data_IF_470664826834
#
_entry.id   IF_470664826834
#
_cell.length_a   1.000
_cell.length_b   1.000
_cell.length_c   1.000
_cell.angle_alpha   90.00
_cell.angle_beta   90.00
_cell.angle_gamma   90.00
#
_symmetry.space_group_name_H-M   'P 1'
#
loop_
_entity.id
_entity.type
_entity.pdbx_description
1 polymer ?
#
# COMPACT_ATOMS: atom_id res chain seq x y z
N UNK A 1 -26.53 -62.88 80.56
CA UNK A 1 -26.94 -62.57 79.47
C UNK A 1 -26.11 -61.47 78.73
N UNK A 2 -25.59 -61.47 78.06
CA UNK A 2 -24.14 -60.51 77.53
C UNK A 2 -25.17 -59.87 76.49
N UNK A 3 -25.03 -58.48 76.52
CA UNK A 3 -25.79 -57.42 75.81
C UNK A 3 -25.01 -57.00 74.30
N UNK A 4 -25.18 -57.43 73.41
CA UNK A 4 -25.00 -56.94 72.30
C UNK A 4 -25.08 -55.96 72.12
N UNK A 5 -23.71 -54.97 71.44
CA UNK A 5 -23.89 -53.44 70.74
C UNK A 5 -23.69 -53.67 69.56
N UNK A 6 -24.42 -53.70 68.74
CA UNK A 6 -23.74 -53.65 67.05
C UNK A 6 -24.02 -52.04 66.92
N UNK A 7 -22.55 -51.74 66.63
CA UNK A 7 -22.03 -50.28 66.15
C UNK A 7 -22.21 -50.56 64.69
N UNK A 8 -23.06 -49.98 63.29
CA UNK A 8 -23.26 -49.99 62.34
C UNK A 8 -22.16 -48.73 61.54
N UNK A 9 -21.00 -49.57 60.92
CA UNK A 9 -20.47 -48.28 60.36
C UNK A 9 -21.12 -48.22 58.97
N UNK A 10 -21.02 -46.79 59.06
CA UNK A 10 -21.68 -46.29 57.56
C UNK A 10 -20.46 -45.95 56.74
N UNK A 11 -19.69 -46.62 55.63
CA UNK A 11 -18.72 -46.19 54.89
C UNK A 11 -19.24 -45.18 54.11
N UNK A 12 -19.32 -43.76 53.65
CA UNK A 12 -19.16 -42.74 52.88
C UNK A 12 -17.73 -42.96 52.05
N UNK A 13 -18.32 -44.00 50.80
CA UNK A 13 -17.57 -43.50 49.79
C UNK A 13 -17.72 -41.84 48.95
N UNK A 14 -16.74 -40.83 49.32
CA UNK A 14 -16.77 -40.25 48.22
C UNK A 14 -15.89 -40.15 47.02
N UNK A 15 -16.58 -40.50 45.86
CA UNK A 15 -16.45 -40.38 44.38
C UNK A 15 -15.86 -38.96 43.97
N UNK A 16 -15.00 -38.64 44.14
CA UNK A 16 -14.52 -37.68 43.53
C UNK A 16 -14.62 -37.68 41.66
N UNK A 17 -15.16 -36.55 40.67
CA UNK A 17 -15.30 -37.08 39.46
C UNK A 17 -13.54 -36.63 38.68
N UNK A 18 -12.97 -37.65 38.89
CA UNK A 18 -12.02 -37.51 38.06
C UNK A 18 -12.54 -36.27 36.81
N UNK A 19 -12.67 -35.17 36.66
CA UNK A 19 -12.24 -34.03 35.25
C UNK A 19 -11.12 -34.59 34.54
N UNK A 20 -10.87 -35.49 33.84
CA UNK A 20 -10.14 -34.93 32.22
C UNK A 20 -9.93 -33.69 32.36
N UNK A 21 -8.49 -33.42 32.75
CA UNK A 21 -7.94 -32.43 31.79
C UNK A 21 -8.09 -32.47 30.53
N UNK A 22 -8.55 -31.83 30.06
CA UNK A 22 -8.70 -31.85 28.03
C UNK A 22 -7.31 -30.68 27.85
N UNK A 23 -6.36 -31.75 27.58
CA UNK A 23 -4.80 -31.35 27.07
C UNK A 23 -5.28 -30.13 26.23
N UNK A 24 -5.03 -28.91 26.63
CA UNK A 24 -4.88 -27.75 25.86
C UNK A 24 -4.15 -28.03 24.82
N UNK A 25 -5.16 -27.57 23.58
CA UNK A 25 -4.67 -27.66 22.25
C UNK A 25 -3.10 -26.80 22.40
N UNK A 26 -1.88 -27.17 21.81
CA UNK A 26 -0.70 -26.54 21.46
C UNK A 26 -1.06 -25.52 21.07
N UNK A 27 -0.04 -24.53 21.84
CA UNK A 27 0.00 -23.07 20.97
C UNK A 27 0.11 -22.85 19.53
N UNK A 28 -0.32 -22.02 18.70
CA UNK A 28 -0.13 -21.78 17.50
C UNK A 28 1.23 -21.37 17.43
N UNK A 29 2.24 -22.27 16.27
CA UNK A 29 3.35 -21.88 16.13
C UNK A 29 3.47 -20.42 15.29
N UNK A 30 4.30 -19.05 15.77
CA UNK A 30 4.00 -18.25 14.65
C UNK A 30 5.46 -18.84 13.42
N UNK A 31 5.18 -17.91 12.57
CA UNK A 31 5.77 -18.39 11.26
C UNK A 31 6.88 -16.91 11.41
N UNK A 32 7.49 -16.62 10.79
CA UNK A 32 8.38 -15.08 10.15
C UNK A 32 7.58 -14.87 9.01
N UNK A 33 7.09 -13.60 9.44
CA UNK A 33 6.19 -12.61 8.79
C UNK A 33 7.00 -12.59 6.95
N UNK A 34 6.42 -12.48 5.94
CA UNK A 34 6.85 -12.53 4.75
C UNK A 34 7.55 -11.14 4.91
N UNK A 35 9.19 -10.88 4.70
CA UNK A 35 9.81 -9.90 4.52
C UNK A 35 10.33 -9.05 3.81
N UNK A 36 9.30 -9.32 2.24
CA UNK A 36 9.01 -8.75 0.81
C UNK A 36 8.06 -9.56 0.24
N UNK A 37 7.69 -9.03 -0.79
CA UNK A 37 6.97 -9.32 -1.70
C UNK A 37 7.85 -9.27 -3.58
N UNK A 38 8.08 -10.47 -3.80
CA UNK A 38 8.54 -10.93 -5.14
C UNK A 38 8.07 -10.92 -6.25
N UNK A 39 7.60 -9.36 -6.50
CA UNK A 39 6.81 -9.69 -8.38
C UNK A 39 8.09 -9.22 -9.45
N UNK A 40 7.44 -10.22 -10.25
CA UNK A 40 8.29 -10.36 -11.11
C UNK A 40 7.40 -10.47 -12.96
N UNK A 41 8.10 -10.07 -13.41
CA UNK A 41 7.64 -9.86 -14.76
C UNK A 41 6.08 -10.44 -14.99
N UNK A 42 4.67 -10.05 -15.81
CA UNK A 42 3.66 -10.89 -15.49
C UNK A 42 2.69 -11.55 -14.68
N UNK A 43 3.83 -11.45 -13.10
CA UNK A 43 3.08 -11.23 -11.79
C UNK A 43 1.86 -10.32 -11.77
N UNK A 44 0.70 -10.52 -10.97
CA UNK A 44 -0.67 -10.24 -10.59
C UNK A 44 -0.31 -9.73 -9.14
N UNK A 45 -0.55 -8.78 -8.69
CA UNK A 45 -0.87 -7.74 -7.16
C UNK A 45 -2.57 -7.06 -7.33
N UNK A 46 -3.09 -8.00 -6.51
CA UNK A 46 -4.56 -7.44 -6.08
C UNK A 46 -4.76 -6.69 -4.97
N UNK A 47 -5.35 -5.15 -5.30
CA UNK A 47 -5.38 -4.58 -3.99
C UNK A 47 -6.97 -4.73 -3.56
N UNK A 48 -7.23 -5.59 -2.66
CA UNK A 48 -8.76 -5.88 -2.27
C UNK A 48 -8.61 -4.73 -0.83
N UNK A 49 -10.08 -4.26 -0.92
CA UNK A 49 -10.84 -3.29 -0.14
C UNK A 49 -11.69 -2.66 -0.12
N UNK A 50 -11.91 -1.50 0.51
CA UNK A 50 -13.31 -0.57 0.62
C UNK A 50 -12.98 0.48 0.28
N UNK A 51 -13.86 1.50 0.68
CA UNK A 51 -13.73 2.85 -0.37
C UNK A 51 -12.35 3.73 -0.33
N UNK A 52 -11.40 3.62 0.68
CA UNK A 52 -10.34 3.61 0.73
C UNK A 52 -9.18 3.05 -0.52
N UNK A 53 -9.65 1.96 -0.80
CA UNK A 53 -9.18 1.23 -1.60
C UNK A 53 -9.70 1.56 -3.22
N UNK A 54 -10.97 2.13 -3.28
CA UNK A 54 -11.69 2.50 -3.98
C UNK A 54 -11.37 4.18 -4.42
N UNK A 55 -10.92 4.90 -3.67
CA UNK A 55 -10.39 5.79 -4.44
C UNK A 55 -9.13 5.93 -5.06
N UNK A 56 -8.51 4.73 -5.11
CA UNK A 56 -7.09 4.70 -6.48
C UNK A 56 -6.22 5.75 -6.20
N UNK A 57 -5.71 6.03 -4.51
CA UNK A 57 -4.51 6.69 -3.99
C UNK A 57 -3.65 6.14 -3.86
N UNK A 58 -3.67 5.43 -2.94
CA UNK A 58 -2.37 4.70 -2.54
C UNK A 58 -1.75 3.61 -3.62
N UNK A 59 -2.71 3.19 -4.22
CA UNK A 59 -2.68 1.77 -5.41
C UNK A 59 -1.97 2.53 -5.83
N UNK A 60 -2.15 3.58 -6.79
CA UNK A 60 -1.90 4.43 -7.66
C UNK A 60 -0.23 4.59 -7.64
N UNK A 61 -0.03 5.83 -6.15
CA UNK A 61 1.40 5.35 -5.88
C UNK A 61 2.42 4.34 -5.74
N UNK A 62 1.64 3.23 -5.24
CA UNK A 62 2.33 2.38 -5.14
C UNK A 62 2.78 1.65 -6.50
N UNK A 63 1.81 1.28 -7.58
CA UNK A 63 2.04 1.56 -8.65
C UNK A 63 3.32 2.23 -9.62
N UNK A 64 3.04 3.66 -9.38
CA UNK A 64 4.31 4.79 -9.56
C UNK A 64 5.59 4.24 -9.24
N UNK A 65 5.90 3.38 -8.22
CA UNK A 65 6.74 3.23 -7.61
C UNK A 65 7.66 2.28 -8.63
N UNK A 66 6.30 0.87 -8.87
CA UNK A 66 7.12 -0.04 -10.04
C UNK A 66 7.27 0.67 -11.10
N UNK A 67 6.03 0.81 -11.79
CA UNK A 67 6.30 1.76 -12.99
C UNK A 67 7.63 2.32 -13.08
N UNK A 68 8.10 3.44 -12.30
CA UNK A 68 9.14 3.48 -12.36
C UNK A 68 10.62 3.42 -12.00
N UNK A 69 10.17 2.10 -10.60
CA UNK A 69 11.96 1.26 -10.16
C UNK A 69 12.13 0.39 -11.19
N UNK A 70 11.22 -0.55 -11.95
CA UNK A 70 11.07 -2.07 -12.49
C UNK A 70 10.04 -2.01 -13.96
N UNK A 71 11.10 -0.74 -14.77
CA UNK A 71 10.43 -0.85 -15.45
C UNK A 71 10.33 -1.39 -16.93
N UNK A 72 11.34 -2.51 -16.47
CA UNK A 72 11.61 -4.12 -17.53
C UNK A 72 10.25 -4.75 -16.85
N UNK A 73 10.21 -5.04 -15.77
CA UNK A 73 8.80 -5.57 -15.58
C UNK A 73 7.11 -5.44 -15.54
N UNK A 74 6.59 -5.93 -16.37
CA UNK A 74 5.39 -5.78 -16.94
C UNK A 74 4.42 -6.15 -15.56
N UNK A 75 4.18 -5.80 -14.33
CA UNK A 75 3.33 -6.18 -13.34
C UNK A 75 2.23 -5.43 -13.71
N UNK A 76 1.02 -6.85 -13.38
CA UNK A 76 -0.43 -5.96 -13.22
C UNK A 76 -0.81 -6.35 -11.90
N UNK A 77 -1.48 -4.61 -12.23
CA UNK A 77 -2.11 -4.35 -10.70
C UNK A 77 -3.85 -4.45 -11.17
N UNK A 78 -4.18 -4.91 -9.98
CA UNK A 78 -5.86 -4.74 -9.74
C UNK A 78 -6.48 -4.32 -8.54
N UNK A 79 -6.98 -2.83 -8.86
CA UNK A 79 -7.61 -2.52 -7.57
C UNK A 79 -9.00 -3.63 -7.45
N UNK A 80 -9.51 -3.54 -6.83
CA UNK A 80 -10.16 -4.85 -5.89
C UNK A 80 -11.22 -3.94 -4.77
N UNK A 81 -11.26 -2.40 -5.22
CA UNK A 81 -11.70 -1.74 -3.68
C UNK A 81 -13.10 -1.31 -4.38
N UNK A 82 -14.15 -1.55 -3.10
CA UNK A 82 -15.44 -1.51 -3.49
C UNK A 82 -16.47 -0.34 -2.38
N UNK A 83 -16.41 0.82 -2.44
CA UNK A 83 -17.44 1.59 -1.63
C UNK A 83 -18.22 0.68 0.03
N UNK A 84 -17.76 1.07 0.87
CA UNK A 84 -18.51 0.66 2.01
C UNK A 84 -18.46 -0.77 2.01
N UNK A 85 -17.52 -1.80 1.56
CA UNK A 85 -17.36 -3.19 1.83
C UNK A 85 -16.97 -3.76 3.31
N UNK A 86 -17.12 -4.72 3.78
CA UNK A 86 -17.15 -5.24 4.58
C UNK A 86 -16.37 -6.47 4.19
N UNK A 87 -15.57 -7.18 5.21
CA UNK A 87 -15.10 -8.70 4.57
C UNK A 87 -15.91 -9.76 4.05
N UNK A 88 -17.90 -9.44 4.34
CA UNK A 88 -18.40 -10.17 3.64
C UNK A 88 -19.01 -10.49 2.47
N UNK A 89 -18.50 -8.84 1.81
CA UNK A 89 -19.14 -8.18 0.74
C UNK A 89 -18.03 -8.75 0.15
N UNK A 90 -16.55 -8.23 0.23
CA UNK A 90 -15.75 -8.75 -0.39
C UNK A 90 -15.69 -10.66 -0.50
N UNK A 91 -16.04 -11.08 0.33
CA UNK A 91 -16.23 -12.65 0.12
C UNK A 91 -17.23 -12.92 -0.98
N UNK A 92 -18.17 -12.19 -0.80
CA UNK A 92 -19.32 -12.48 -1.64
C UNK A 92 -19.07 -11.92 -3.35
N UNK A 93 -17.62 -11.33 -3.49
CA UNK A 93 -17.23 -11.04 -4.88
C UNK A 93 -15.72 -11.58 -5.01
N UNK A 94 -15.32 -12.29 -4.41
CA UNK A 94 -13.89 -12.91 -4.18
C UNK A 94 -13.63 -13.58 -5.68
N UNK A 95 -14.88 -14.27 -6.26
CA UNK A 95 -14.16 -15.04 -7.54
C UNK A 95 -14.17 -14.43 -8.76
N UNK A 96 -14.89 -13.76 -9.02
CA UNK A 96 -15.11 -12.47 -9.63
C UNK A 96 -13.79 -11.71 -10.17
N UNK A 97 -13.71 -10.90 -8.28
CA UNK A 97 -13.02 -9.94 -8.52
C UNK A 97 -11.88 -9.43 -8.25
N UNK A 98 -11.27 -10.81 -7.18
CA UNK A 98 -10.11 -11.45 -6.95
C UNK A 98 -9.11 -12.78 -7.74
N UNK A 99 -10.37 -13.85 -7.62
CA UNK A 99 -9.49 -15.12 -7.90
C UNK A 99 -9.52 -14.88 -9.50
N UNK A 100 -10.22 -14.10 -10.49
CA UNK A 100 -10.13 -13.87 -11.70
C UNK A 100 -8.71 -13.50 -12.07
N UNK A 101 -8.19 -12.84 -11.41
CA UNK A 101 -7.10 -11.94 -12.11
C UNK A 101 -5.48 -12.44 -11.40
N UNK A 102 -5.97 -14.17 -11.02
CA UNK A 102 -4.79 -15.00 -10.62
C UNK A 102 -3.84 -14.28 -9.87
N UNK A 103 -3.65 -13.51 -8.70
CA UNK A 103 -3.21 -12.91 -8.02
C UNK A 103 -2.13 -14.31 -7.36
N UNK A 104 -0.52 -13.23 -7.75
CA UNK A 104 0.54 -13.71 -6.74
C UNK A 104 0.84 -13.22 -5.50
N UNK A 105 0.05 -12.37 -5.54
CA UNK A 105 -0.01 -11.20 -3.67
C UNK A 105 -1.25 -10.39 -3.65
N UNK A 106 -1.90 -10.82 -2.71
CA UNK A 106 -3.42 -9.83 -2.36
C UNK A 106 -3.30 -9.19 -1.19
N UNK A 107 -2.77 -7.64 -1.53
CA UNK A 107 -3.17 -6.84 0.25
C UNK A 107 -4.47 -6.79 0.27
N UNK A 108 -4.97 -6.96 1.68
CA UNK A 108 -6.54 -6.84 2.52
C UNK A 108 -6.55 -5.69 3.36
N UNK A 109 -7.22 -4.67 2.64
CA UNK A 109 -7.11 -3.58 3.37
C UNK A 109 -8.67 -3.09 3.93
N UNK A 110 -9.12 -4.23 5.15
CA UNK A 110 -10.95 -4.30 5.77
C UNK A 110 -10.95 -3.76 6.89
N UNK A 111 -11.89 -3.19 7.19
CA UNK A 111 -12.33 -3.02 8.83
C UNK A 111 -12.81 -1.70 9.09
N UNK A 112 -12.56 -1.25 8.44
CA UNK A 112 -13.15 0.14 9.17
C UNK A 112 -14.66 0.35 8.52
N UNK A 113 -15.34 -0.45 7.74
CA UNK A 113 -16.74 -0.50 8.00
C UNK A 113 -17.30 -1.67 8.69
N UNK A 114 -16.34 -2.91 9.06
CA UNK A 114 -16.79 -4.05 10.15
C UNK A 114 -16.96 -3.68 11.14
N UNK A 115 -16.24 -2.47 11.78
CA UNK A 115 -16.45 -2.56 12.74
C UNK A 115 -17.65 -1.48 13.08
N UNK A 116 -18.37 -0.77 12.61
CA UNK A 116 -19.77 -0.01 12.28
C UNK A 116 -19.47 0.89 13.15
N UNK A 117 -18.37 1.59 13.01
CA UNK A 117 -18.31 2.64 13.34
C UNK A 117 -18.94 3.45 14.79
N UNK A 118 -18.51 2.00 15.80
CA UNK A 118 -19.41 2.14 17.56
C UNK A 118 -17.72 2.11 18.49
N UNK A 119 -18.18 1.42 19.96
CA UNK A 119 -17.51 0.84 20.63
C UNK A 119 -17.49 -0.61 20.07
N UNK A 120 -16.22 -0.82 20.98
CA UNK A 120 -15.73 -2.32 20.44
C UNK A 120 -16.54 -2.79 21.26
N UNK A 121 -17.61 -4.07 19.67
CA UNK A 121 -18.67 -5.24 20.58
C UNK A 121 -17.80 -6.15 19.74
N UNK A 122 -17.96 -7.39 20.91
CA UNK A 122 -17.37 -8.74 21.06
C UNK A 122 -17.89 -9.55 19.05
N UNK A 123 -19.70 -9.52 19.19
CA UNK A 123 -20.32 -9.62 18.18
C UNK A 123 -20.25 -9.61 17.14
N UNK A 124 -19.55 -7.68 16.96
CA UNK A 124 -19.14 -7.18 15.67
C UNK A 124 -17.60 -7.77 14.93
N UNK A 125 -17.04 -7.73 16.16
CA UNK A 125 -15.43 -8.75 16.34
C UNK A 125 -15.62 -10.24 15.41
N UNK A 126 -16.27 -10.84 16.21
CA UNK A 126 -16.55 -11.81 15.95
C UNK A 126 -17.23 -12.25 14.27
N UNK A 127 -17.53 -11.40 13.44
CA UNK A 127 -18.22 -11.43 12.06
C UNK A 127 -17.14 -10.49 11.28
N UNK A 128 -16.33 -9.80 12.17
CA UNK A 128 -15.06 -9.86 10.94
C UNK A 128 -13.79 -10.67 11.19
N UNK A 129 -13.77 -11.20 12.41
CA UNK A 129 -12.85 -12.61 12.45
C UNK A 129 -13.12 -13.30 11.75
N UNK A 130 -14.42 -14.17 11.71
CA UNK A 130 -14.43 -14.74 10.83
C UNK A 130 -14.48 -14.79 9.22
N UNK A 131 -15.49 -13.35 8.74
CA UNK A 131 -15.03 -12.86 7.53
C UNK A 131 -13.33 -12.51 7.13
N UNK A 132 -12.53 -12.11 7.70
CA UNK A 132 -11.26 -11.95 7.40
C UNK A 132 -10.35 -13.31 7.29
N UNK A 133 -10.89 -14.32 8.73
CA UNK A 133 -10.71 -15.66 7.80
C UNK A 133 -10.85 -16.16 6.82
N UNK A 134 -11.96 -16.76 6.78
CA UNK A 134 -12.15 -16.73 5.31
C UNK A 134 -11.94 -16.22 3.83
N UNK A 135 -11.29 -15.30 3.76
CA UNK A 135 -10.58 -14.16 3.20
C UNK A 135 -9.25 -14.43 3.16
N UNK A 136 -8.55 -14.77 3.86
CA UNK A 136 -7.24 -15.23 4.10
C UNK A 136 -7.02 -16.19 3.53
N UNK A 137 -8.27 -17.96 4.04
CA UNK A 137 -8.15 -19.01 3.43
C UNK A 137 -8.71 -19.24 1.95
N UNK A 138 -9.33 -18.43 1.34
CA UNK A 138 -9.24 -18.21 -0.14
C UNK A 138 -8.35 -17.82 -0.67
N UNK A 139 -7.37 -17.00 -0.39
CA UNK A 139 -6.13 -16.58 -0.70
C UNK A 139 -5.45 -17.16 -0.99
N UNK A 140 -5.03 -17.93 0.42
CA UNK A 140 -4.45 -19.12 -0.01
C UNK A 140 -4.37 -20.62 -0.83
N UNK A 141 -5.86 -20.97 -0.59
CA UNK A 141 -6.62 -21.50 -1.50
C UNK A 141 -6.06 -21.35 -3.32
N UNK A 142 -6.08 -19.98 -3.74
CA UNK A 142 -5.99 -19.62 -5.08
C UNK A 142 -3.99 -20.23 -5.06
N UNK A 143 -3.19 -20.24 -3.90
CA UNK A 143 -1.89 -20.43 -4.19
C UNK A 143 -0.69 -18.79 -3.92
N UNK A 144 -2.33 -17.95 -3.77
CA UNK A 144 -1.82 -16.35 -3.94
C UNK A 144 -1.49 -16.40 -1.95
N UNK A 145 -0.33 -15.53 -2.05
CA UNK A 145 0.24 -14.96 -0.34
C UNK A 145 -0.41 -13.37 -0.19
N UNK A 146 -1.18 -13.58 1.03
CA UNK A 146 -2.30 -12.54 1.75
C UNK A 146 -0.91 -11.38 2.22
N UNK A 147 -1.36 -10.24 2.34
CA UNK A 147 -1.06 -9.47 2.83
C UNK A 147 -2.00 -8.15 3.37
N UNK A 148 -2.35 -8.90 4.79
CA UNK A 148 -3.22 -8.08 5.72
C UNK A 148 -2.81 -6.80 6.00
N UNK A 149 -3.43 -6.01 6.05
CA UNK A 149 -3.35 -4.63 6.58
C UNK A 149 -4.01 -3.96 7.53
N UNK A 150 -3.71 -3.33 8.57
CA UNK A 150 -4.32 -3.15 9.55
C UNK A 150 -5.12 -1.91 8.89
N UNK A 151 -7.06 -1.86 9.47
CA UNK A 151 -7.19 -1.08 8.75
C UNK A 151 -6.65 0.37 8.88
N UNK A 152 -7.48 1.19 8.39
CA UNK A 152 -6.25 2.65 8.71
C UNK A 152 -6.86 3.65 9.93
N UNK A 153 -6.16 4.84 10.58
CA UNK A 153 -6.64 5.22 11.97
C UNK A 153 -8.11 5.86 11.44
N UNK A 154 -8.91 6.09 12.59
CA UNK A 154 -10.02 7.14 12.00
C UNK A 154 -9.70 7.73 12.96
N UNK A 155 -9.88 9.68 12.24
CA UNK A 155 -9.99 10.38 12.85
C UNK A 155 -11.19 11.52 13.70
N UNK A 156 -11.82 10.55 14.81
CA UNK A 156 -12.71 11.34 15.58
C UNK A 156 -12.70 12.63 16.09
N UNK A 157 -11.39 13.42 16.14
CA UNK A 157 -11.31 14.67 16.29
C UNK A 157 -11.66 15.73 15.02
N UNK A 158 -11.41 15.33 13.92
CA UNK A 158 -11.87 15.65 12.74
C UNK A 158 -13.40 15.12 12.54
N UNK A 159 -14.00 14.39 12.78
CA UNK A 159 -15.73 13.72 13.14
C UNK A 159 -16.29 15.49 14.42
N UNK A 160 -15.49 15.45 15.68
CA UNK A 160 -15.90 16.44 16.29
C UNK A 160 -15.75 18.07 15.92
N UNK A 161 -14.31 17.90 15.23
CA UNK A 161 -14.62 19.64 14.44
C UNK A 161 -15.32 19.79 13.45
N UNK A 162 -16.24 18.96 13.00
CA UNK A 162 -17.21 19.21 12.25
C UNK A 162 -18.61 19.27 13.17
N UNK A 163 -18.97 18.68 13.88
CA UNK A 163 -19.98 18.12 14.61
C UNK A 163 -19.74 18.37 15.96
N UNK A 164 -21.03 19.64 17.26
CA UNK A 164 -20.28 19.58 18.46
C UNK A 164 -20.90 18.59 19.44
N UNK A 165 -21.61 17.76 19.12
CA UNK A 165 -21.86 16.89 19.62
C UNK A 165 -21.09 15.92 19.70
N UNK A 166 -20.53 14.70 20.71
CA UNK A 166 -20.07 13.58 20.98
C UNK A 166 -20.28 12.88 19.79
N UNK A 167 -19.42 12.42 18.58
CA UNK A 167 -19.57 11.34 18.11
C UNK A 167 -19.76 9.63 18.36
N UNK A 168 -20.68 9.27 17.88
CA UNK A 168 -20.70 7.70 18.40
C UNK A 168 -19.12 6.63 17.94
N UNK A 169 -18.57 7.26 17.27
CA UNK A 169 -17.21 7.02 16.86
C UNK A 169 -16.09 7.29 17.28
N UNK A 170 -16.42 8.32 18.56
CA UNK A 170 -15.57 9.01 19.23
C UNK A 170 -14.45 7.88 20.01
N UNK A 171 -14.31 6.56 20.16
CA UNK A 171 -13.95 5.48 20.68
C UNK A 171 -12.81 4.88 19.36
N UNK A 172 -13.49 4.60 17.86
CA UNK A 172 -13.12 3.98 17.24
C UNK A 172 -12.14 3.89 16.24
N UNK A 173 -10.91 4.81 16.83
CA UNK A 173 -9.68 5.03 16.33
C UNK A 173 -9.18 3.61 17.22
N UNK A 174 -9.64 3.54 18.59
CA UNK A 174 -9.02 2.20 19.33
C UNK A 174 -9.86 1.08 18.90
N UNK A 175 -10.64 0.80 18.54
CA UNK A 175 -11.47 -0.46 17.88
C UNK A 175 -10.16 -1.21 16.76
N UNK A 176 -10.38 -0.05 15.51
CA UNK A 176 -8.92 -0.27 14.42
C UNK A 176 -7.56 -0.52 14.84
N UNK A 177 -7.33 -0.26 16.11
CA UNK A 177 -5.93 -0.53 16.51
C UNK A 177 -6.32 -1.74 16.92
N UNK A 178 -7.51 -2.31 17.76
CA UNK A 178 -7.54 -3.26 18.24
C UNK A 178 -7.29 -4.87 16.99
N UNK A 179 -8.26 -4.30 16.12
CA UNK A 179 -8.56 -5.11 14.47
C UNK A 179 -7.11 -4.94 13.90
N UNK A 180 -6.26 -4.19 13.70
CA UNK A 180 -4.96 -4.09 13.17
C UNK A 180 -4.19 -5.13 14.12
N UNK A 181 -4.39 -5.12 15.45
CA UNK A 181 -3.82 -6.07 15.95
C UNK A 181 -3.32 -7.70 16.23
N UNK A 182 -4.88 -8.40 15.94
CA UNK A 182 -5.07 -9.52 15.65
C UNK A 182 -4.66 -9.75 14.66
N UNK A 183 -4.90 -8.98 13.26
CA UNK A 183 -4.28 -9.10 11.72
C UNK A 183 -2.99 -9.20 12.07
N UNK A 184 -1.83 -8.75 13.00
CA UNK A 184 -0.69 -9.03 12.83
C UNK A 184 -0.24 -10.29 13.33
N UNK A 185 -1.24 -10.89 14.54
CA UNK A 185 -1.07 -12.26 15.06
C UNK A 185 -1.70 -12.90 14.16
N UNK A 186 -2.23 -12.71 12.87
CA UNK A 186 -2.96 -13.98 11.77
C UNK A 186 -1.66 -13.89 11.26
N UNK A 187 -1.12 -13.07 11.01
CA UNK A 187 -0.19 -12.61 9.69
C UNK A 187 1.21 -13.92 10.42
N UNK A 188 1.49 -13.40 11.74
CA UNK A 188 2.42 -14.34 12.39
C UNK A 188 1.84 -15.93 12.17
N UNK A 189 1.11 -16.31 12.38
CA UNK A 189 0.38 -17.77 12.87
C UNK A 189 0.58 -18.18 11.42
N UNK A 190 0.31 -17.34 10.41
CA UNK A 190 0.07 -18.04 9.34
C UNK A 190 1.34 -18.03 7.70
N UNK A 191 2.46 -17.16 8.63
CA UNK A 191 3.40 -16.92 7.69
C UNK A 191 3.11 -15.78 6.28
N UNK A 192 2.35 -15.12 6.82
CA UNK A 192 1.49 -13.63 5.37
C UNK A 192 2.86 -12.64 5.44
N UNK A 193 2.68 -12.13 4.81
CA UNK A 193 2.68 -10.50 4.64
C UNK A 193 1.84 -9.73 5.81
N UNK A 194 2.45 -8.40 6.07
CA UNK A 194 1.97 -7.46 6.69
C UNK A 194 2.21 -6.07 6.81
N UNK A 195 1.12 -5.42 6.96
CA UNK A 195 1.51 -3.90 6.38
C UNK A 195 0.55 -2.73 7.74
N UNK A 196 1.56 -1.97 8.51
CA UNK A 196 0.83 -1.34 9.18
C UNK A 196 0.57 -0.17 9.11
N UNK A 197 -1.18 0.20 8.41
CA UNK A 197 -1.63 1.60 8.10
C UNK A 197 -1.98 2.47 9.17
N UNK A 198 -2.23 2.03 10.47
CA UNK A 198 -3.09 2.52 11.15
C UNK A 198 -1.75 3.36 11.96
N UNK A 199 -0.33 2.79 12.13
CA UNK A 199 0.29 3.63 13.81
C UNK A 199 1.01 4.69 12.28
N UNK A 200 1.18 4.83 11.10
CA UNK A 200 2.17 5.68 10.44
C UNK A 200 1.05 7.28 10.09
N UNK A 201 -0.06 6.69 10.08
CA UNK A 201 -1.37 7.89 9.70
C UNK A 201 -1.57 8.54 11.21
N UNK A 202 -1.75 7.96 12.30
CA UNK A 202 -1.90 7.79 14.00
C UNK A 202 -1.10 8.95 14.39
N UNK A 203 0.47 8.51 13.87
CA UNK A 203 1.90 9.15 14.44
C UNK A 203 1.79 10.57 13.83
N UNK A 204 1.69 10.24 12.84
CA UNK A 204 2.09 11.84 12.07
C UNK A 204 0.80 12.64 12.22
N UNK A 205 -0.07 12.07 11.97
CA UNK A 205 -0.91 13.27 12.38
C UNK A 205 -1.07 13.60 13.83
N UNK A 206 -0.88 13.08 15.19
CA UNK A 206 -0.26 13.50 16.73
C UNK A 206 0.85 14.24 16.42
N UNK A 207 2.19 13.86 15.47
CA UNK A 207 3.00 14.69 15.66
C UNK A 207 2.93 16.66 15.11
N UNK A 208 2.09 16.10 13.53
CA UNK A 208 1.89 17.66 12.74
C UNK A 208 0.82 18.71 14.04
N UNK A 209 -0.27 17.86 14.61
CA UNK A 209 -0.96 18.26 15.31
C UNK A 209 -0.22 19.50 16.75
N UNK A 210 0.71 19.37 16.90
CA UNK A 210 1.95 19.54 17.89
C UNK A 210 2.24 21.03 17.34
N UNK A 211 2.15 21.02 16.07
CA UNK A 211 2.09 22.74 15.30
C UNK A 211 1.04 23.13 14.48
N UNK A 212 -0.21 22.50 14.44
CA UNK A 212 -1.36 23.16 14.26
C UNK A 212 -2.44 21.78 14.52
N UNK A 213 -2.97 22.11 15.50
CA UNK A 213 -3.92 21.49 16.78
C UNK A 213 -4.94 21.19 15.85
N UNK A 214 -5.63 22.12 14.71
CA UNK A 214 -6.65 21.27 14.06
C UNK A 214 -5.99 20.21 12.59
N UNK A 215 -4.82 19.69 12.85
CA UNK A 215 -4.09 19.35 11.40
C UNK A 215 -4.93 17.64 11.57
N UNK A 216 -5.51 17.40 10.13
CA UNK A 216 -5.85 15.87 9.45
C UNK A 216 -5.48 15.56 8.47
N UNK A 217 -4.90 14.44 8.06
CA UNK A 217 -4.95 13.86 6.82
C UNK A 217 -6.43 13.09 6.36
N UNK A 218 -7.56 12.98 7.46
CA UNK A 218 -8.37 12.50 7.47
C UNK A 218 -9.81 13.43 7.58
N UNK A 219 -10.05 14.12 6.29
CA UNK A 219 -11.02 15.44 6.97
C UNK A 219 -12.16 14.99 7.11
N UNK A 220 -12.59 13.87 6.87
CA UNK A 220 -14.15 13.22 6.73
C UNK A 220 -14.34 12.15 7.85
N UNK A 221 -12.67 11.76 8.83
CA UNK A 221 -12.25 10.88 9.55
C UNK A 221 -12.30 9.79 9.31
N UNK A 222 -12.74 8.95 8.03
CA UNK A 222 -12.68 7.50 7.47
C UNK A 222 -11.94 7.53 6.18
N UNK A 223 -11.44 8.38 5.55
CA UNK A 223 -10.67 8.52 4.29
C UNK A 223 -9.98 9.44 4.01
N UNK A 224 -8.20 9.23 4.19
CA UNK A 224 -7.18 9.70 4.16
C UNK A 224 -7.20 10.34 2.38
N UNK A 225 -6.85 11.87 2.85
CA UNK A 225 -6.76 12.60 1.76
C UNK A 225 -5.48 12.34 0.61
N UNK A 226 -5.43 12.41 -0.34
CA UNK A 226 -4.28 12.70 -1.19
C UNK A 226 -2.28 12.49 -0.56
N UNK A 227 -2.36 13.35 0.20
CA UNK A 227 -1.13 13.36 1.65
C UNK A 227 -1.09 11.85 2.41
N UNK A 228 -2.75 11.69 3.08
CA UNK A 228 -2.90 10.17 3.79
C UNK A 228 -2.55 9.04 2.77
N UNK A 229 -3.01 8.93 1.67
CA UNK A 229 -2.68 8.05 0.63
C UNK A 229 -1.60 8.13 0.45
N UNK A 230 -0.28 8.87 0.41
CA UNK A 230 0.91 8.50 0.38
C UNK A 230 1.49 8.11 1.73
N UNK A 231 1.48 8.48 3.24
CA UNK A 231 1.83 7.68 4.16
C UNK A 231 1.25 6.28 4.15
N UNK A 232 0.42 5.41 3.59
CA UNK A 232 -0.04 4.11 2.87
C UNK A 232 0.80 3.78 2.16
N UNK A 233 1.12 4.46 1.16
CA UNK A 233 1.87 3.94 -0.34
C UNK A 233 2.84 3.42 0.34
N UNK A 234 3.73 4.26 1.26
CA UNK A 234 5.00 4.48 2.10
C UNK A 234 5.02 3.14 3.47
N UNK A 235 3.84 3.13 4.09
CA UNK A 235 4.03 1.92 4.77
C UNK A 235 4.53 0.82 3.76
N UNK A 236 3.44 0.59 2.55
CA UNK A 236 2.96 -0.50 2.07
C UNK A 236 4.68 -0.99 1.28
N UNK A 237 5.21 0.00 0.94
CA UNK A 237 6.52 -0.14 0.03
C UNK A 237 7.75 0.00 1.56
N UNK A 238 7.70 -0.08 2.52
CA UNK A 238 8.81 -0.11 3.40
C UNK A 238 8.53 -1.68 4.13
N UNK A 239 7.12 -2.21 4.08
CA UNK A 239 7.48 -3.19 5.03
C UNK A 239 6.95 -4.13 3.94
N UNK A 240 6.85 -4.11 2.36
CA UNK A 240 6.87 -5.15 1.73
C UNK A 240 7.74 -5.20 0.41
N UNK A 241 8.45 -3.68 0.05
CA UNK A 241 9.69 -4.22 -1.06
C UNK A 241 10.48 -3.97 -0.58
N UNK A 242 11.32 -5.00 -1.07
CA UNK A 242 13.04 -4.58 -0.61
C UNK A 242 13.69 -3.24 -1.15
N UNK A 243 14.49 -2.78 -0.07
CA UNK A 243 15.28 -1.23 -0.51
C UNK A 243 15.75 -1.13 -1.55
N UNK A 244 15.88 -0.46 -2.32
CA UNK A 244 17.07 -0.20 -3.45
C UNK A 244 17.02 1.10 -4.07
N UNK A 245 17.87 1.39 -4.48
CA UNK A 245 18.76 2.85 -5.42
C UNK A 245 18.06 3.05 -6.39
N UNK A 246 17.26 3.87 -6.88
CA UNK A 246 17.30 4.53 -8.22
C UNK A 246 18.28 3.99 -9.46
N UNK A 247 19.33 5.13 -8.72
CA UNK A 247 20.86 5.34 -9.34
C UNK A 247 21.63 6.19 -8.58
N UNK A 248 23.03 5.93 -8.88
CA UNK A 248 23.70 6.50 -8.43
C UNK A 248 25.09 6.93 -9.45
N UNK A 249 25.32 8.18 -9.16
CA UNK A 249 26.62 8.71 -10.22
C UNK A 249 27.61 9.21 -9.55
N UNK A 250 29.06 8.63 -9.97
CA UNK A 250 30.16 8.51 -9.07
C UNK A 250 31.74 9.34 -9.93
N UNK A 251 31.48 10.06 -10.03
CA UNK A 251 32.78 10.84 -10.83
C UNK A 251 34.18 11.16 -9.65
N UNK A 252 35.16 10.14 -9.98
CA UNK A 252 36.35 10.28 -9.13
C UNK A 252 37.27 10.47 -9.84
N UNK A 253 38.42 11.37 -9.35
CA UNK A 253 40.13 11.04 -9.53
C UNK A 253 40.71 9.93 -9.07
N UNK A 254 41.76 9.29 -10.09
CA UNK A 254 41.87 8.06 -9.54
C UNK A 254 43.49 8.63 -8.44
N UNK A 255 43.55 8.56 -7.92
CA UNK A 255 45.00 9.02 -7.05
C UNK A 255 46.03 9.08 -7.65
N UNK A 256 46.33 7.68 -8.02
CA UNK A 256 47.57 7.24 -8.71
C UNK A 256 48.14 8.13 -10.22
N UNK A 257 46.88 8.25 -10.97
CA UNK A 257 46.86 8.71 -12.02
C UNK A 257 46.35 10.09 -12.55
N UNK A 258 45.58 10.68 -11.51
CA UNK A 258 45.33 12.16 -11.31
C UNK A 258 44.04 12.04 -12.99
N UNK A 259 43.89 10.52 -13.51
CA UNK A 259 42.77 10.50 -14.35
C UNK A 259 41.23 10.46 -13.47
N UNK A 260 40.31 11.22 -14.25
CA UNK A 260 38.70 11.01 -13.92
C UNK A 260 38.28 9.92 -14.39
N UNK A 261 37.11 8.93 -14.25
CA UNK A 261 36.34 7.95 -14.18
C UNK A 261 35.02 8.49 -13.63
N UNK A 262 34.17 7.99 -14.17
CA UNK A 262 32.90 7.98 -14.12
C UNK A 262 32.17 6.49 -14.23
N UNK A 263 31.52 6.03 -12.81
CA UNK A 263 30.79 4.87 -12.48
C UNK A 263 29.21 5.24 -12.16
N UNK A 264 28.28 4.20 -12.66
CA UNK A 264 27.09 4.46 -12.45
C UNK A 264 26.83 2.96 -11.19
N UNK A 265 25.50 3.31 -10.42
CA UNK A 265 25.02 2.01 -9.99
C UNK A 265 23.77 2.34 -10.32
N UNK A 266 23.14 0.90 -10.35
CA UNK A 266 21.78 0.61 -11.95
C UNK A 266 21.68 1.56 -12.17
N UNK A 267 22.57 1.73 -13.12
CA UNK A 267 22.74 1.90 -14.61
C UNK A 267 24.23 2.08 -15.12
N UNK A 268 24.57 2.76 -16.45
CA UNK A 268 26.17 2.95 -17.41
C UNK A 268 25.93 4.31 -17.26
N UNK A 269 27.37 4.84 -17.64
CA UNK A 269 27.84 5.68 -17.42
C UNK A 269 28.98 5.64 -18.89
N UNK A 270 28.88 6.56 -19.82
CA UNK A 270 29.81 5.98 -20.96
C UNK A 270 30.15 7.67 -21.43
N UNK A 271 31.17 7.93 -22.40
CA UNK A 271 31.39 9.12 -23.21
C UNK A 271 32.10 9.76 -22.04
N UNK A 272 32.92 9.78 -21.05
CA UNK A 272 33.50 10.71 -19.88
C UNK A 272 34.27 12.11 -21.03
N UNK A 273 34.50 13.25 -21.00
CA UNK A 273 35.39 13.83 -21.20
C UNK A 273 35.47 15.19 -20.11
N UNK A 274 36.76 15.38 -19.98
CA UNK A 274 37.39 16.07 -19.19
C UNK A 274 37.90 17.48 -19.42
N UNK A 275 37.52 18.56 -19.09
CA UNK A 275 38.26 19.70 -19.77
C UNK A 275 38.78 20.40 -18.03
N UNK A 276 39.19 21.58 -18.48
CA UNK A 276 39.88 22.45 -17.31
C UNK A 276 38.96 22.70 -16.30
N UNK A 277 37.35 23.11 -16.57
CA UNK A 277 36.75 24.04 -16.19
C UNK A 277 34.87 23.12 -16.15
N UNK A 278 35.51 21.80 -17.49
CA UNK A 278 33.99 21.13 -17.69
C UNK A 278 34.28 20.13 -17.56
N UNK A 279 33.36 18.88 -16.72
CA UNK A 279 33.36 18.03 -16.90
C UNK A 279 31.85 17.40 -17.72
N UNK A 280 32.08 16.04 -18.66
CA UNK A 280 30.71 15.67 -19.14
C UNK A 280 30.84 14.32 -19.67
N UNK A 281 29.78 13.82 -19.31
CA UNK A 281 29.31 12.47 -19.66
C UNK A 281 27.91 12.21 -20.07
N UNK A 282 27.76 10.48 -20.44
CA UNK A 282 26.15 10.38 -20.32
C UNK A 282 25.88 9.18 -19.61
N UNK A 283 24.81 9.07 -19.07
CA UNK A 283 23.99 7.68 -18.34
C UNK A 283 22.84 7.59 -18.34
N UNK A 284 23.24 6.36 -18.84
CA UNK A 284 21.63 5.44 -18.96
C UNK A 284 21.20 4.91 -17.66
N UNK A 285 20.53 5.47 -16.81
CA UNK A 285 19.64 4.66 -15.54
C UNK A 285 18.88 3.27 -15.89
N UNK A 286 18.73 2.69 -14.99
CA UNK A 286 17.78 1.69 -15.29
C UNK A 286 16.30 1.70 -14.66
N UNK A 287 16.20 2.67 -13.78
CA UNK A 287 15.07 3.29 -13.33
C UNK A 287 14.71 4.87 -13.43
N UNK A 288 13.31 5.19 -13.23
CA UNK A 288 13.70 6.42 -13.04
C UNK A 288 13.30 6.71 -11.70
N UNK A 289 13.16 8.54 -11.11
CA UNK A 289 12.76 8.96 -9.27
C UNK A 289 11.28 8.51 -9.59
N UNK A 290 11.13 7.60 -8.17
CA UNK A 290 9.81 7.68 -7.64
C UNK A 290 8.57 9.35 -7.63
N UNK A 291 7.96 9.43 -8.95
CA UNK A 291 7.62 11.06 -8.46
C UNK A 291 6.04 10.53 -8.51
N UNK A 292 5.23 11.22 -7.48
CA UNK A 292 3.84 11.22 -7.92
C UNK A 292 2.89 12.64 -7.83
N UNK A 293 1.80 13.01 -8.49
CA UNK A 293 0.88 13.68 -8.69
C UNK A 293 1.22 14.63 -7.69
N UNK A 294 0.96 16.07 -8.56
CA UNK A 294 1.01 17.38 -7.13
C UNK A 294 0.22 17.63 -5.97
N UNK A 295 -0.54 16.97 -6.08
CA UNK A 295 -1.90 16.87 -4.94
C UNK A 295 -1.54 15.87 -3.77
N UNK A 296 -0.22 14.78 -4.20
CA UNK A 296 0.54 13.68 -3.22
C UNK A 296 1.40 14.66 -2.55
N UNK A 297 2.00 15.95 -2.79
CA UNK A 297 3.32 16.47 -2.37
C UNK A 297 3.66 16.46 -1.10
N UNK A 298 2.51 17.29 -0.53
CA UNK A 298 2.64 17.45 1.09
C UNK A 298 3.05 16.28 1.76
N UNK A 299 1.77 15.10 1.49
CA UNK A 299 2.73 13.80 1.89
C UNK A 299 3.55 12.66 1.58
N UNK A 300 4.39 13.32 0.27
CA UNK A 300 5.37 12.70 -0.16
C UNK A 300 6.83 13.58 0.86
N UNK A 301 6.65 14.85 0.82
CA UNK A 301 7.17 15.22 1.93
C UNK A 301 7.02 15.23 3.19
N UNK A 302 6.24 15.16 3.68
CA UNK A 302 6.34 14.63 5.10
C UNK A 302 6.62 13.42 5.61
N UNK A 303 6.80 12.42 4.72
CA UNK A 303 7.13 11.01 5.18
C UNK A 303 8.14 11.28 4.56
N UNK A 304 9.56 12.12 3.42
CA UNK A 304 10.22 12.21 3.33
C UNK A 304 10.69 10.64 2.01
N UNK A 305 9.59 10.69 1.36
CA UNK A 305 9.55 9.71 0.77
C UNK A 305 10.26 9.42 -0.84
N UNK A 306 10.82 10.76 -0.82
CA UNK A 306 12.09 10.78 -2.63
C UNK A 306 13.10 10.58 -1.47
N UNK A 307 13.70 11.17 -0.61
CA UNK A 307 14.91 10.22 0.09
C UNK A 307 15.17 9.40 0.26
N UNK A 308 13.98 8.67 1.07
CA UNK A 308 13.90 7.60 1.49
C UNK A 308 13.82 5.97 0.30
N UNK A 309 12.93 6.93 -0.51
CA UNK A 309 12.86 5.38 -1.57
C UNK A 309 13.09 5.84 -3.00
N UNK A 310 13.75 6.88 -3.55
CA UNK A 310 13.73 7.23 -4.39
C UNK A 310 15.15 7.46 -4.80
N UNK A 311 15.97 8.42 -3.52
CA UNK A 311 17.33 8.04 -3.67
C UNK A 311 18.28 7.98 -5.09
N UNK A 312 18.10 9.28 -5.55
CA UNK A 312 19.23 9.17 -6.92
C UNK A 312 19.98 10.70 -6.93
N UNK A 313 21.39 10.06 -6.66
CA UNK A 313 22.67 11.07 -6.28
C UNK A 313 23.50 11.29 -7.00
N UNK A 314 24.22 12.02 -7.70
CA UNK A 314 25.39 12.46 -8.45
C UNK A 314 26.70 12.67 -7.04
N UNK A 315 27.84 12.48 -7.12
CA UNK A 315 28.86 12.85 -6.21
C UNK A 315 30.25 12.54 -7.65
N UNK A 316 30.84 13.90 -7.32
CA UNK A 316 31.89 14.42 -7.70
C UNK A 316 33.18 14.76 -6.95
N UNK A 317 34.23 14.08 -6.72
CA UNK A 317 35.18 14.52 -6.06
C UNK A 317 36.20 15.08 -6.66
N UNK A 318 37.28 15.69 -5.92
CA UNK A 318 38.17 16.21 -6.53
C UNK A 318 38.42 17.44 -7.47
N UNK A 319 36.91 18.18 -7.66
CA UNK A 319 36.93 19.24 -8.18
C UNK A 319 37.58 20.27 -7.62
N UNK A 320 38.49 21.40 -8.87
CA UNK A 320 38.86 22.52 -8.64
C UNK A 320 38.03 23.25 -7.59
N UNK A 321 38.29 24.23 -6.16
CA UNK A 321 37.61 24.70 -5.64
C UNK A 321 36.94 26.03 -6.18
N UNK A 322 35.06 25.75 -6.54
CA UNK A 322 34.58 26.59 -6.76
C UNK A 322 32.88 26.17 -7.39
N UNK A 323 31.77 27.07 -7.55
CA UNK A 323 30.83 27.07 -8.18
C UNK A 323 30.47 26.22 -9.36
N UNK A 324 30.06 25.02 -9.44
CA UNK A 324 29.73 24.26 -10.56
C UNK A 324 27.99 24.69 -10.85
N UNK A 325 27.70 24.98 -12.31
CA UNK A 325 26.61 24.18 -12.60
C UNK A 325 26.39 23.20 -13.45
N UNK A 326 25.30 21.88 -12.80
CA UNK A 326 25.20 20.64 -13.34
C UNK A 326 24.02 21.02 -13.90
N UNK A 327 24.13 20.78 -15.31
CA UNK A 327 23.10 20.47 -16.71
C UNK A 327 22.45 18.96 -16.81
N UNK A 328 21.58 18.69 -17.49
CA UNK A 328 21.30 17.47 -17.91
C UNK A 328 20.40 17.45 -19.01
N UNK A 329 20.96 17.13 -20.22
CA UNK A 329 20.25 17.46 -21.82
C UNK A 329 20.25 18.93 -22.27
N UNK A 330 21.03 19.27 -20.93
CA UNK A 330 21.53 21.40 -21.73
C UNK A 330 20.58 22.08 -20.41
N UNK A 331 19.85 21.44 -20.20
CA UNK A 331 18.49 21.93 -19.16
C UNK A 331 19.60 22.06 -17.91
N UNK A 332 19.37 23.42 -17.18
CA UNK A 332 20.17 23.91 -15.99
C UNK A 332 19.75 23.17 -14.70
N UNK A 333 19.72 22.18 -14.16
CA UNK A 333 19.37 21.43 -12.58
C UNK A 333 19.49 22.34 -12.06
N UNK A 334 20.78 22.60 -11.66
CA UNK A 334 21.20 23.59 -10.18
C UNK A 334 22.69 23.91 -10.09
N UNK A 335 23.22 24.82 -9.34
CA UNK A 335 24.28 25.19 -9.11
C UNK A 335 24.68 24.87 -7.82
N UNK A 336 25.96 23.81 -7.95
CA UNK A 336 26.32 23.99 -6.33
C UNK A 336 27.83 24.23 -6.32
N UNK A 337 28.60 23.95 -4.74
CA UNK A 337 29.74 24.19 -4.15
C UNK A 337 30.22 22.34 -4.88
N UNK A 338 31.87 22.89 -5.19
CA UNK A 338 32.54 21.82 -5.23
C UNK A 338 32.46 20.76 -4.17
N UNK A 339 32.76 21.36 -2.87
CA UNK A 339 31.79 20.25 -1.28
C UNK A 339 31.02 19.70 -1.35
N UNK A 340 29.70 20.43 -2.39
CA UNK A 340 28.40 19.82 -2.40
C UNK A 340 28.32 18.42 -3.37
N UNK A 341 29.08 18.96 -4.04
CA UNK A 341 29.18 17.60 -5.38
C UNK A 341 30.31 16.66 -4.66
N UNK A 342 30.72 16.90 -3.65
CA UNK A 342 31.51 16.06 -3.37
C UNK A 342 31.31 15.11 -1.93
N UNK A 343 30.55 15.64 -1.50
CA UNK A 343 29.17 14.98 -0.12
C UNK A 343 27.98 14.69 -1.21
N UNK A 344 27.75 14.68 -1.93
CA UNK A 344 26.66 14.70 -3.25
C UNK A 344 25.52 15.20 -3.24
N UNK A 345 25.24 15.08 -4.04
CA UNK A 345 23.70 16.37 -4.48
C UNK A 345 22.69 14.94 -4.85
N UNK A 346 21.31 14.78 -3.85
CA UNK A 346 20.13 14.38 -4.21
C UNK A 346 19.66 14.72 -5.66
N UNK A 347 19.34 14.21 -6.65
CA UNK A 347 18.44 14.85 -7.94
C UNK A 347 16.73 14.28 -7.54
N UNK A 348 16.83 13.13 -6.83
CA UNK A 348 15.07 12.36 -7.31
C UNK A 348 13.55 13.33 -6.92
N UNK A 349 13.90 14.89 -5.97
CA UNK A 349 12.95 15.23 -5.76
C UNK A 349 13.17 16.86 -7.14
N UNK A 350 14.10 16.79 -7.55
CA UNK A 350 14.78 17.92 -8.61
C UNK A 350 13.43 18.23 -9.66
N UNK A 351 12.66 18.80 -9.90
CA UNK A 351 11.46 18.76 -11.11
C UNK A 351 12.46 19.64 -12.25
N UNK A 352 13.37 20.10 -12.47
CA UNK A 352 14.26 20.46 -14.21
C UNK A 352 14.96 19.43 -14.25
N UNK A 353 14.61 18.10 -13.66
CA UNK A 353 15.67 17.57 -14.25
C UNK A 353 14.81 16.04 -15.60
N UNK A 354 15.46 15.70 -16.66
CA UNK A 354 14.63 15.31 -17.75
C UNK A 354 14.01 14.21 -17.47
N UNK A 355 14.47 13.31 -16.29
CA UNK A 355 14.08 12.24 -15.85
C UNK A 355 12.72 12.29 -14.57
N UNK A 356 13.15 13.53 -13.87
CA UNK A 356 11.41 13.68 -13.36
C UNK A 356 10.25 14.07 -13.84
N UNK A 357 11.03 15.07 -14.99
CA UNK A 357 9.47 15.01 -16.00
C UNK A 357 9.16 13.66 -16.63
N UNK A 358 10.19 13.01 -17.18
CA UNK A 358 9.56 11.81 -17.49
C UNK A 358 8.67 10.77 -16.46
N UNK A 359 9.37 10.47 -15.09
CA UNK A 359 8.65 10.09 -13.85
C UNK A 359 6.93 10.75 -13.77
N UNK A 360 7.02 11.92 -14.21
CA UNK A 360 5.74 12.59 -13.40
C UNK A 360 4.93 12.45 -14.77
N UNK A 361 5.32 12.36 -16.05
CA UNK A 361 4.39 11.72 -17.14
C UNK A 361 4.09 10.63 -16.37
N UNK A 362 4.65 9.50 -16.32
CA UNK A 362 4.66 8.01 -16.10
C UNK A 362 2.99 7.81 -14.78
N UNK A 363 3.41 9.04 -13.49
CA UNK A 363 2.60 8.79 -13.15
C UNK A 363 1.17 9.61 -13.56
N UNK A 364 1.20 10.83 -13.93
CA UNK A 364 0.05 11.45 -14.76
C UNK A 364 -0.75 10.32 -15.78
N UNK A 365 0.30 9.74 -16.49
CA UNK A 365 -0.81 8.73 -16.82
C UNK A 365 -1.39 7.49 -16.35
N UNK A 366 -0.94 7.73 -15.20
CA UNK A 366 -1.54 6.24 -14.26
C UNK A 366 -2.76 7.11 -13.61
N UNK A 367 -2.58 8.24 -13.25
CA UNK A 367 -3.62 8.76 -12.45
C UNK A 367 -4.83 8.70 -13.50
N UNK A 368 -4.31 9.20 -14.75
CA UNK A 368 -5.44 9.70 -15.75
C UNK A 368 -6.45 8.32 -16.19
N UNK A 369 -5.29 7.04 -16.07
CA UNK A 369 -5.98 5.41 -15.70
C UNK A 369 -6.81 5.48 -15.04
N UNK A 370 -6.66 5.49 -13.41
CA UNK A 370 -7.01 5.72 -12.75
C UNK A 370 -8.73 6.25 -12.97
N UNK A 371 -8.58 7.66 -13.13
CA UNK A 371 -9.76 8.48 -13.07
C UNK A 371 -10.67 8.13 -14.21
N UNK A 372 -10.39 7.49 -15.63
CA UNK A 372 -10.73 7.38 -16.48
C UNK A 372 -11.54 5.67 -16.85
N UNK A 373 -10.76 4.77 -16.14
CA UNK A 373 -10.66 3.60 -16.20
C UNK A 373 -11.24 2.42 -14.66
N UNK A 374 -10.09 2.79 -13.86
CA UNK A 374 -10.51 1.94 -12.78
C UNK A 374 -11.29 2.82 -11.90
N UNK A 375 -11.78 3.78 -11.47
CA UNK A 375 -12.53 3.78 -10.46
C UNK A 375 -14.00 4.14 -11.30
N UNK A 376 -14.52 4.43 -12.70
CA UNK A 376 -15.67 3.92 -12.64
C UNK A 376 -15.64 2.41 -12.84
N UNK A 377 -14.80 1.66 -13.48
CA UNK A 377 -14.92 0.25 -13.19
C UNK A 377 -15.36 0.26 -11.99
N UNK A 378 -14.82 0.72 -10.52
CA UNK A 378 -15.09 0.21 -9.26
C UNK A 378 -16.36 0.81 -8.85
N UNK A 379 -16.52 1.61 -9.76
CA UNK A 379 -18.58 2.27 -9.16
C UNK A 379 -19.35 1.24 -9.90
N UNK A 380 -18.87 0.55 -11.04
CA UNK A 380 -19.52 -0.12 -11.35
C UNK A 380 -20.22 -1.81 -10.11
N UNK A 381 -19.10 -1.85 -9.34
CA UNK A 381 -19.33 -2.87 -8.41
C UNK A 381 -20.54 -2.70 -7.42
N UNK A 382 -20.45 -1.51 -6.95
CA UNK A 382 -21.50 -0.71 -6.14
C UNK A 382 -22.67 -1.76 -5.89
N UNK A 383 -23.52 -1.59 -7.45
CA UNK A 383 -25.08 -2.04 -7.55
C UNK A 383 -24.99 -3.79 -7.32
N UNK A 384 -24.31 -4.17 -7.93
CA UNK A 384 -24.31 -5.66 -7.25
C UNK A 384 -23.89 -5.89 -5.97
N UNK A 385 -22.76 -5.12 -5.20
CA UNK A 385 -22.66 -5.18 -3.95
C UNK A 385 -24.02 -5.39 -2.92
N UNK A 386 -24.85 -3.98 -3.47
CA UNK A 386 -25.82 -3.56 -2.80
C UNK A 386 -27.29 -4.56 -2.70
N UNK A 387 -27.06 -5.78 -3.59
CA UNK A 387 -28.33 -6.21 -4.34
C UNK A 387 -27.96 -7.79 -3.48
N UNK A 388 -26.76 -8.23 -3.36
CA UNK A 388 -26.26 -9.25 -2.43
C UNK A 388 -26.69 -8.58 -1.03
N UNK A 389 -26.30 -7.97 -0.51
CA UNK A 389 -26.46 -7.40 0.70
C UNK A 389 -27.64 -7.42 1.13
N UNK A 390 -28.58 -6.83 0.19
CA UNK A 390 -30.05 -6.36 0.57
C UNK A 390 -30.72 -8.32 0.53
N UNK A 391 -30.29 -9.16 -0.22
CA UNK A 391 -30.93 -10.33 -0.39
C UNK A 391 -30.33 -11.11 0.72
N UNK A 392 -29.00 -10.98 1.23
CA UNK A 392 -29.08 -11.67 2.30
C UNK A 392 -29.53 -10.79 3.73
N UNK A 393 -29.36 -10.03 3.79
CA UNK A 393 -30.69 -8.85 4.85
C UNK A 393 -32.00 -9.82 4.91
N UNK A 394 -32.32 -9.64 3.93
CA UNK A 394 -34.09 -10.55 3.90
C UNK A 394 -33.82 -12.14 4.32
N UNK A 395 -32.74 -12.30 3.86
CA UNK A 395 -32.71 -14.28 4.28
C UNK A 395 -32.66 -14.62 5.38
N UNK A 396 -31.84 -13.66 6.16
CA UNK A 396 -31.83 -13.57 7.81
C UNK A 396 -33.22 -13.21 8.50
N UNK A 397 -33.78 -12.00 7.76
CA UNK A 397 -35.37 -11.95 8.16
C UNK A 397 -36.46 -13.10 8.38
N UNK A 398 -36.10 -13.98 7.32
CA UNK A 398 -36.90 -15.43 6.95
C UNK A 398 -37.87 -14.47 5.16
N UNK A 399 -37.80 -13.67 4.86
CA UNK A 399 -38.24 -13.31 4.16
C UNK A 399 -38.06 -13.36 2.71
N UNK A 400 -37.94 -14.81 2.55
CA UNK A 400 -37.55 -15.77 1.10
C UNK A 400 -37.70 -15.29 -0.16
N UNK A 401 -39.06 -15.03 -0.23
CA UNK A 401 -39.36 -14.40 -1.90
C UNK A 401 -38.98 -13.31 -2.23
N UNK A 402 -38.84 -11.81 -1.27
CA UNK A 402 -38.41 -10.65 -1.40
C UNK A 402 -36.83 -11.13 -2.13
N UNK A 403 -36.15 -11.80 -0.86
CA UNK A 403 -34.45 -12.08 -1.61
C UNK A 403 -34.30 -12.75 -2.78
N UNK A 404 -35.72 -13.79 -3.08
CA UNK A 404 -34.87 -14.10 -4.67
C UNK A 404 -35.53 -13.14 -5.62
N UNK A 405 -36.25 -12.33 -5.07
CA UNK A 405 -36.26 -10.76 -6.16
C UNK A 405 -35.80 -10.12 -6.55
N UNK A 406 -34.50 -10.03 -5.28
CA UNK A 406 -33.26 -9.45 -5.22
C UNK A 406 -31.75 -10.00 -6.25
N UNK A 407 -32.12 -11.30 -5.81
CA UNK A 407 -31.32 -12.46 -6.72
C UNK A 407 -31.67 -12.54 -8.49
N UNK A 408 -32.79 -12.05 -8.63
CA UNK A 408 -33.28 -12.11 -9.83
C UNK A 408 -32.69 -10.80 -10.30
N UNK A 409 -33.12 -9.47 -9.51
CA UNK A 409 -32.77 -8.59 -9.90
C UNK A 409 -30.91 -8.49 -10.32
N UNK A 410 -30.54 -8.68 -9.15
CA UNK A 410 -28.50 -8.75 -9.25
C UNK A 410 -28.66 -10.00 -10.61
N UNK A 411 -29.21 -10.73 -11.15
CA UNK A 411 -28.50 -11.73 -12.49
C UNK A 411 -29.15 -11.07 -13.55
N UNK A 412 -30.04 -9.92 -13.88
CA UNK A 412 -30.46 -9.03 -14.63
C UNK A 412 -29.55 -7.99 -14.52
N UNK A 413 -29.17 -7.53 -14.08
CA UNK A 413 -27.81 -6.57 -13.50
C UNK A 413 -26.57 -7.08 -14.28
N UNK A 414 -26.21 -8.19 -14.28
CA UNK A 414 -25.11 -8.98 -14.47
C UNK A 414 -24.62 -9.19 -15.71
N UNK A 415 -26.18 -8.79 -16.65
CA UNK A 415 -25.80 -8.98 -18.09
C UNK A 415 -25.72 -8.01 -18.99
N UNK A 416 -25.85 -6.67 -18.13
CA UNK A 416 -25.27 -4.96 -18.37
C UNK A 416 -24.10 -4.73 -18.03
N UNK A 417 -23.40 -5.53 -17.02
CA UNK A 417 -22.97 -5.19 -15.82
C UNK A 417 -21.34 -5.82 -16.30
N UNK A 418 -21.19 -7.33 -16.93
CA UNK A 418 -19.84 -7.81 -17.14
C UNK A 418 -19.31 -7.83 -18.57
N UNK A 419 -19.99 -6.71 -19.75
CA UNK A 419 -19.71 -5.81 -20.85
C UNK A 419 -18.64 -4.73 -20.34
N UNK A 420 -19.89 -3.74 -19.20
CA UNK A 420 -19.45 -2.68 -19.03
C UNK A 420 -17.83 -2.77 -18.26
N UNK A 421 -17.65 -3.76 -17.09
CA UNK A 421 -16.32 -4.06 -16.25
C UNK A 421 -15.14 -4.46 -17.64
N UNK A 422 -15.82 -5.34 -18.52
CA UNK A 422 -14.41 -5.82 -19.81
C UNK A 422 -14.43 -4.37 -20.36
N UNK A 423 -14.82 -3.61 -21.10
CA UNK A 423 -14.68 -2.21 -21.35
C UNK A 423 -13.56 -1.17 -20.49
N UNK A 424 -14.20 -1.36 -19.53
CA UNK A 424 -13.03 -0.75 -18.29
C UNK A 424 -11.94 -1.55 -17.89
N UNK A 425 -11.95 -2.66 -18.00
CA UNK A 425 -10.65 -3.23 -18.03
C UNK A 425 -9.55 -3.17 -19.28
N UNK A 426 -10.26 -2.68 -20.72
CA UNK A 426 -9.66 -3.44 -21.39
C UNK A 426 -8.91 -1.60 -22.14
N UNK A 427 -9.69 -0.53 -21.36
CA UNK A 427 -9.26 1.00 -21.80
C UNK A 427 -8.77 0.96 -20.73
N UNK A 428 -8.19 0.16 -19.39
CA UNK A 428 -7.05 0.12 -18.16
C UNK A 428 -5.87 0.12 -19.11
N UNK A 429 -5.70 -1.34 -19.78
CA UNK A 429 -4.75 -1.73 -20.60
C UNK A 429 -4.18 -1.08 -21.58
N UNK A 430 -4.84 -0.23 -22.26
CA UNK A 430 -4.30 0.77 -23.02
C UNK A 430 -3.84 1.78 -22.55
N UNK A 431 -3.90 2.36 -21.41
CA UNK A 431 -3.17 3.41 -20.40
C UNK A 431 -1.87 2.49 -20.22
N UNK A 432 -1.81 1.93 -19.47
CA UNK A 432 -0.44 0.54 -19.04
C UNK A 432 0.26 0.50 -20.17
N UNK A 433 -0.09 0.20 -21.18
CA UNK A 433 0.44 0.61 -22.64
C UNK A 433 1.20 1.64 -22.94
N UNK A 434 0.59 2.28 -22.53
CA UNK A 434 1.38 4.03 -22.82
C UNK A 434 2.28 4.33 -21.48
N UNK A 435 2.25 3.59 -20.17
CA UNK A 435 3.15 3.68 -19.08
C UNK A 435 3.89 2.92 -19.34
N UNK A 436 3.72 1.71 -20.27
CA UNK A 436 5.56 0.86 -20.04
C UNK A 436 5.82 1.83 -21.53
N UNK A 437 5.20 2.24 -21.43
CA UNK A 437 6.06 2.98 -23.34
C UNK A 437 6.69 4.17 -22.79
N UNK A 438 6.39 4.96 -21.94
CA UNK A 438 6.80 6.22 -21.26
C UNK A 438 7.84 5.99 -20.03
N UNK A 439 7.97 4.80 -19.83
CA UNK A 439 8.52 4.83 -18.20
C UNK A 439 9.95 4.08 -18.52
N UNK A 440 10.45 3.53 -19.52
CA UNK A 440 11.60 3.52 -20.13
C UNK A 440 13.21 5.02 -19.85
N UNK A 441 13.77 4.57 -18.99
CA UNK A 441 14.74 5.78 -19.05
C UNK A 441 15.96 5.45 -20.36
N UNK A 442 16.15 6.66 -20.62
CA UNK A 442 16.50 7.03 -21.88
C UNK A 442 17.93 7.98 -21.32
N UNK A 443 19.40 7.43 -21.97
CA UNK A 443 20.37 7.78 -22.17
C UNK A 443 20.53 9.34 -21.71
N UNK A 444 20.92 9.78 -20.54
CA UNK A 444 21.15 11.59 -20.59
C UNK A 444 22.65 11.78 -20.56
N UNK A 445 22.67 13.00 -20.76
CA UNK A 445 23.99 14.23 -20.72
C UNK A 445 24.07 14.81 -19.47
N UNK A 446 24.96 14.46 -18.73
CA UNK A 446 25.39 15.14 -17.53
C UNK A 446 26.50 16.06 -17.91
N UNK A 447 26.81 17.51 -18.13
CA UNK A 447 27.17 18.09 -17.77
C UNK A 447 27.91 19.04 -16.68
N UNK A 448 28.82 19.56 -16.00
CA UNK A 448 29.43 19.53 -14.57
C UNK A 448 30.35 20.98 -15.79
N UNK A 449 29.94 22.51 -15.41
CA UNK A 449 30.62 23.55 -16.02
C UNK A 449 31.16 24.57 -14.68
N UNK A 450 32.40 24.71 -14.55
CA UNK A 450 32.25 25.59 -13.06
C UNK A 450 32.25 27.06 -14.23
N UNK A 451 31.99 27.96 -13.15
CA UNK A 451 31.17 28.76 -13.31
C UNK A 451 32.13 30.25 -12.49
N UNK A 452 32.71 31.11 -12.96
CA UNK A 452 33.68 32.38 -12.58
C UNK A 452 33.12 32.79 -10.95
#
# INVERSE_FOLDING_TARGET
MKTFLTVLLVLFTVVAPLMAQQAQPPAPEFKPILAGMDLKDGDTLVFLGDSITHQCLYTQYVEDFFYTRYPERRIRFHNSGVGGDRAADALARFDDDVAAFKPKYVTVLLGMNDGSYTKFEPEIFATYEKGMTELLDKIAALGATAVPMTPTMHDSRAARMRKPQEPRDTYYNAVLAFYGTWLREMAGQRGLGFVNMWAPLNDLTMQERKKNPNFTLIKDAVHPDAPGQVVMATALISDMIPRSTVSGLFVRQQPKTGKYTVAGVNGKATDLQVGDDKISFTFKANALPWVLPPDAADGYKLTSAGHRYSNEKITVGNLKVGKYELRIDGELVGSYLDSQLAFGVELECNDKTPQYQQALKVAMLNKERNDKAIHPLRDLWVRPKLLRRQAALLDQQGKKDAANAKRAELEKFLVEFKPAVAEKIALAKQFEDQIYQANQPVARKYELTRVP
#
